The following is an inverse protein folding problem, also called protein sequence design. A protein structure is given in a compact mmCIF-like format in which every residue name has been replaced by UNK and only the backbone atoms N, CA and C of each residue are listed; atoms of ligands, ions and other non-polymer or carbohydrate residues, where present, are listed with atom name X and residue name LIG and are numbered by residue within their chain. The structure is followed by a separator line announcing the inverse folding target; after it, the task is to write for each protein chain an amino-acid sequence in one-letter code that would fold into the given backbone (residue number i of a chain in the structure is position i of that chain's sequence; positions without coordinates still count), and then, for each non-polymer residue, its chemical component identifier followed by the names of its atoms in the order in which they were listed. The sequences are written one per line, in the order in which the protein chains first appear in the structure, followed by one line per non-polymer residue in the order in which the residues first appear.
data_IF_938759114638
#
_entry.id   IF_938759114638
#
_cell.length_a   1.000
_cell.length_b   1.000
_cell.length_c   1.000
_cell.angle_alpha   90.00
_cell.angle_beta   90.00
_cell.angle_gamma   90.00
#
_symmetry.space_group_name_H-M   'P 1'
#
loop_
_entity.id
_entity.type
_entity.pdbx_description
1 polymer ?
#
# COMPACT_ATOMS: atom_id res chain seq x y z
N UNK A 1 36.56 45.45 -16.27
CA UNK A 1 36.04 44.82 -15.59
C UNK A 1 34.91 43.76 -15.77
N UNK A 2 35.51 41.94 -15.65
CA UNK A 2 34.43 40.58 -15.78
C UNK A 2 34.65 40.64 -14.41
N UNK A 3 32.95 40.74 -14.53
CA UNK A 3 32.14 40.14 -13.19
C UNK A 3 31.33 39.24 -13.68
N UNK A 4 31.99 37.62 -12.90
CA UNK A 4 31.44 36.63 -12.85
C UNK A 4 29.67 36.09 -13.38
N UNK A 5 30.13 35.53 -14.59
CA UNK A 5 28.60 35.12 -15.10
C UNK A 5 28.67 33.49 -14.98
N UNK A 6 29.59 32.95 -14.53
CA UNK A 6 30.17 31.22 -14.45
C UNK A 6 28.96 31.26 -13.03
N UNK A 7 29.03 31.90 -11.82
CA UNK A 7 28.27 31.80 -10.60
C UNK A 7 26.77 31.67 -10.86
N UNK A 8 26.08 32.40 -11.87
CA UNK A 8 25.00 32.00 -11.93
C UNK A 8 24.71 31.04 -12.31
N UNK A 9 25.10 30.47 -13.38
CA UNK A 9 24.96 29.07 -13.62
C UNK A 9 24.77 27.98 -13.14
N UNK A 10 25.65 27.73 -12.64
CA UNK A 10 25.85 26.64 -11.10
C UNK A 10 24.33 27.16 -10.33
N UNK A 11 24.58 27.99 -9.96
CA UNK A 11 22.85 28.16 -9.06
C UNK A 11 21.70 27.41 -9.64
N UNK A 12 21.41 28.24 -10.45
CA UNK A 12 20.42 27.93 -11.92
C UNK A 12 20.06 26.14 -12.00
N UNK A 13 21.34 25.94 -11.90
CA UNK A 13 21.49 24.27 -12.09
C UNK A 13 21.54 23.14 -10.88
N UNK A 14 21.63 23.59 -10.04
CA UNK A 14 21.24 23.62 -8.66
C UNK A 14 19.70 23.38 -8.22
N UNK A 15 18.91 24.09 -8.35
CA UNK A 15 17.44 24.22 -8.12
C UNK A 15 16.30 23.16 -8.84
N UNK A 16 17.07 22.71 -9.94
CA UNK A 16 16.28 21.91 -11.31
C UNK A 16 15.82 20.16 -10.83
N UNK A 17 16.57 19.90 -9.56
CA UNK A 17 16.24 18.70 -9.33
C UNK A 17 16.06 18.24 -7.82
N UNK A 18 15.37 19.21 -6.98
CA UNK A 18 14.53 19.24 -6.25
C UNK A 18 13.32 18.72 -6.75
N UNK A 19 12.92 17.61 -7.58
CA UNK A 19 11.29 17.00 -7.97
C UNK A 19 10.72 16.50 -6.18
N UNK A 20 9.50 17.12 -6.15
CA UNK A 20 8.77 16.80 -5.17
C UNK A 20 8.98 15.02 -4.89
N UNK A 21 9.33 14.21 -3.74
CA UNK A 21 9.22 13.34 -3.83
C UNK A 21 8.02 13.37 -3.47
N UNK A 22 7.04 13.00 -4.49
CA UNK A 22 5.54 12.85 -3.79
C UNK A 22 5.59 11.83 -3.03
N UNK A 23 5.65 11.44 -1.45
CA UNK A 23 5.32 10.96 -0.48
C UNK A 23 3.49 9.78 -0.78
N UNK A 24 3.54 9.21 -1.85
CA UNK A 24 2.02 8.18 -1.93
C UNK A 24 2.73 6.76 -0.61
N UNK A 25 1.74 6.67 0.51
CA UNK A 25 1.56 5.87 1.33
C UNK A 25 1.76 4.29 0.35
N UNK A 26 2.25 3.74 0.55
CA UNK A 26 3.25 2.38 -0.27
C UNK A 26 2.23 1.20 0.55
N UNK A 27 1.52 0.66 0.35
CA UNK A 27 1.02 -0.48 1.03
C UNK A 27 1.76 -1.86 0.66
N UNK A 28 2.26 -2.79 2.09
CA UNK A 28 3.06 -4.00 1.26
C UNK A 28 1.74 -4.74 1.33
N UNK A 29 2.24 -5.94 0.33
CA UNK A 29 2.11 -6.83 -0.22
C UNK A 29 2.81 -8.21 0.14
N UNK A 30 2.65 -9.43 0.79
CA UNK A 30 2.96 -10.38 1.21
C UNK A 30 2.28 -11.67 0.79
N UNK A 31 3.54 -12.63 0.46
CA UNK A 31 2.84 -14.21 0.69
C UNK A 31 3.59 -15.30 0.36
N UNK A 32 3.22 -16.50 -0.31
CA UNK A 32 4.24 -17.19 -0.66
C UNK A 32 3.86 -17.89 -2.21
N UNK A 33 4.85 -18.15 -2.87
CA UNK A 33 4.81 -18.87 -4.08
C UNK A 33 3.76 -20.24 -3.57
N UNK A 34 2.39 -20.42 -3.51
CA UNK A 34 2.04 -21.66 -3.12
C UNK A 34 1.01 -22.12 -4.20
N UNK A 35 0.39 -23.64 -4.44
CA UNK A 35 0.06 -23.61 -5.21
C UNK A 35 -0.85 -25.27 -4.39
N UNK A 36 -2.61 -25.47 -4.26
CA UNK A 36 -3.01 -26.47 -3.97
C UNK A 36 -3.04 -27.73 -4.59
N UNK A 37 -3.60 -28.59 -4.86
CA UNK A 37 -3.83 -29.85 -5.17
C UNK A 37 -2.53 -30.62 -6.12
N UNK A 38 -0.91 -30.30 -4.94
CA UNK A 38 0.09 -31.04 -5.50
C UNK A 38 0.08 -32.52 -4.51
N UNK A 39 0.74 -33.54 -5.15
CA UNK A 39 0.61 -34.89 -4.63
C UNK A 39 2.75 -34.52 -4.24
N UNK A 40 2.79 -35.41 -3.06
CA UNK A 40 4.53 -35.32 -2.82
C UNK A 40 4.50 -36.63 -3.49
N UNK A 41 5.73 -36.87 -3.74
CA UNK A 41 6.33 -38.40 -4.37
C UNK A 41 7.53 -38.24 -3.48
N UNK A 42 7.57 -39.61 -2.60
CA UNK A 42 9.09 -39.62 -1.75
C UNK A 42 9.53 -41.07 -1.73
N UNK A 43 10.59 -41.51 -2.51
CA UNK A 43 10.87 -43.26 -2.65
C UNK A 43 10.44 -43.42 -3.88
N UNK A 44 9.53 -42.68 -5.14
CA UNK A 44 9.13 -43.24 -5.81
C UNK A 44 7.54 -43.99 -5.45
N UNK A 45 7.20 -43.27 -4.12
CA UNK A 45 5.85 -43.61 -3.76
C UNK A 45 5.12 -42.24 -3.85
N UNK A 46 4.15 -41.77 -4.80
CA UNK A 46 3.42 -40.54 -4.54
C UNK A 46 2.02 -40.75 -3.92
N UNK A 47 1.93 -39.73 -3.16
CA UNK A 47 0.74 -39.45 -2.00
C UNK A 47 -0.37 -39.89 -2.98
N UNK A 48 -1.90 -40.11 -1.85
CA UNK A 48 -2.95 -40.33 -2.43
C UNK A 48 -3.78 -38.95 -2.55
N UNK A 49 -3.49 -38.36 -0.92
CA UNK A 49 -3.74 -36.87 -0.76
C UNK A 49 -2.86 -36.09 -1.63
N UNK A 50 -3.83 -34.72 -1.32
CA UNK A 50 -3.08 -33.49 -2.12
C UNK A 50 -2.56 -32.64 -1.05
N UNK A 51 -1.47 -31.75 -1.42
CA UNK A 51 -0.72 -30.60 -0.42
C UNK A 51 -1.62 -29.29 -0.91
N UNK A 52 -1.05 -28.59 0.12
CA UNK A 52 -0.52 -27.09 -0.79
C UNK A 52 1.04 -26.90 -0.22
N UNK A 53 1.62 -27.16 -1.56
CA UNK A 53 3.42 -26.91 -1.90
C UNK A 53 3.33 -25.53 -2.04
N UNK A 54 4.82 -24.97 -1.19
CA UNK A 54 5.22 -24.21 -1.68
C UNK A 54 6.28 -23.60 -2.80
N UNK A 55 6.76 -23.47 -3.22
CA UNK A 55 7.72 -23.05 -4.79
C UNK A 55 9.11 -22.20 -4.36
N UNK A 56 10.20 -22.69 -3.78
CA UNK A 56 11.03 -22.28 -3.39
C UNK A 56 11.74 -21.63 -4.68
N UNK A 57 11.97 -19.94 -4.63
CA UNK A 57 12.90 -19.38 -5.55
C UNK A 57 11.97 -19.20 -6.62
N UNK A 58 11.04 -19.54 -6.80
CA UNK A 58 9.68 -18.81 -7.96
C UNK A 58 10.37 -17.13 -8.52
N UNK A 59 9.83 -17.15 -9.82
CA UNK A 59 9.36 -15.85 -10.31
C UNK A 59 8.19 -15.11 -10.01
N UNK A 60 8.20 -14.22 -9.66
CA UNK A 60 6.84 -13.10 -9.12
C UNK A 60 7.25 -12.26 -10.12
N UNK A 61 5.75 -11.92 -11.09
CA UNK A 61 5.41 -11.17 -11.70
C UNK A 61 4.24 -10.59 -11.32
N UNK A 62 4.29 -9.10 -11.23
CA UNK A 62 3.39 -8.28 -10.94
C UNK A 62 2.70 -7.41 -12.25
N UNK A 63 1.82 -7.32 -12.52
CA UNK A 63 0.75 -6.78 -13.75
C UNK A 63 -0.31 -5.79 -13.07
N UNK A 64 -0.62 -4.98 -13.80
CA UNK A 64 -1.25 -4.14 -13.77
C UNK A 64 -2.90 -5.07 -13.90
N UNK A 65 -3.70 -4.96 -13.21
CA UNK A 65 -5.11 -5.50 -13.06
C UNK A 65 -5.88 -5.75 -14.35
N UNK A 66 -5.97 -7.05 -15.34
CA UNK A 66 -6.54 -7.35 -16.11
C UNK A 66 -5.58 -7.00 -17.62
N UNK A 67 -4.20 -7.12 -17.10
CA UNK A 67 -3.25 -6.20 -18.52
C UNK A 67 -2.43 -7.62 -18.51
N UNK A 68 -1.52 -7.50 -19.30
CA UNK A 68 0.30 -8.00 -19.12
C UNK A 68 0.97 -6.61 -19.27
N UNK A 69 0.55 -5.62 -18.99
CA UNK A 69 1.66 -4.20 -18.21
C UNK A 69 2.34 -4.30 -16.74
N UNK A 70 3.55 -4.24 -17.17
CA UNK A 70 4.28 -4.95 -15.64
C UNK A 70 3.77 -3.46 -14.59
N UNK A 71 3.68 -3.60 -13.48
CA UNK A 71 3.45 -2.59 -12.28
C UNK A 71 5.03 -2.13 -12.06
N UNK A 72 5.01 -0.95 -11.41
CA UNK A 72 5.94 -0.13 -10.92
C UNK A 72 5.35 -0.44 -9.09
N UNK A 73 6.79 -1.35 -8.72
CA UNK A 73 7.07 -1.81 -7.26
C UNK A 73 7.87 -1.28 -6.74
N UNK A 74 7.96 -1.31 -5.23
CA UNK A 74 9.26 -1.12 -4.36
C UNK A 74 9.51 -1.79 -3.26
N UNK A 75 10.66 -1.64 -2.71
CA UNK A 75 11.00 -2.41 -1.66
C UNK A 75 10.92 -1.83 -0.35
N UNK A 76 10.45 -0.57 -0.61
CA UNK A 76 10.26 -0.11 0.98
C UNK A 76 9.62 1.26 0.80
N UNK A 77 8.39 1.82 1.54
CA UNK A 77 7.95 2.76 1.76
C UNK A 77 8.32 4.06 1.40
N UNK A 78 9.49 4.26 1.11
CA UNK A 78 10.54 5.61 0.70
C UNK A 78 10.63 5.57 -1.30
N UNK A 79 9.94 4.84 -1.51
CA UNK A 79 9.69 4.55 -2.93
C UNK A 79 11.22 3.93 -3.82
N UNK A 80 11.94 3.43 -2.88
CA UNK A 80 12.82 2.49 -4.03
C UNK A 80 12.39 1.45 -5.03
N UNK A 81 12.78 1.84 -6.05
CA UNK A 81 12.12 1.11 -7.23
C UNK A 81 12.97 -0.65 -7.35
N UNK A 82 11.54 -1.47 -7.28
CA UNK A 82 12.26 -3.17 -7.34
C UNK A 82 11.33 -3.28 -8.99
N UNK A 83 12.84 -4.52 -8.60
CA UNK A 83 12.58 -5.22 -10.49
C UNK A 83 11.55 -5.99 -10.74
N UNK A 84 10.73 -5.68 -11.55
CA UNK A 84 9.63 -6.65 -11.82
C UNK A 84 9.76 -7.48 -13.21
N UNK A 85 10.14 -8.48 -13.56
CA UNK A 85 9.63 -9.55 -12.18
C UNK A 85 10.90 -9.71 -11.32
N UNK A 86 10.18 -10.26 -10.37
CA UNK A 86 11.45 -10.80 -9.43
C UNK A 86 11.43 -11.83 -8.50
N UNK A 87 12.58 -12.82 -8.21
CA UNK A 87 12.75 -13.63 -7.17
C UNK A 87 11.87 -14.12 -6.15
N UNK A 88 11.58 -14.94 -5.33
CA UNK A 88 10.96 -15.23 -4.21
C UNK A 88 12.04 -15.48 -3.32
N UNK A 89 11.97 -16.05 -2.26
CA UNK A 89 13.13 -16.37 -1.06
C UNK A 89 13.37 -17.80 -1.57
N UNK A 90 14.34 -18.53 -0.65
CA UNK A 90 14.38 -20.15 -0.72
C UNK A 90 14.10 -20.72 -0.53
N UNK A 91 12.69 -20.34 0.20
CA UNK A 91 11.41 -20.81 1.07
C UNK A 91 9.73 -20.36 0.11
N UNK A 92 9.92 -19.81 -0.74
CA UNK A 92 9.39 -19.27 -2.02
C UNK A 92 8.08 -18.12 -1.36
N UNK A 93 9.14 -17.25 -0.36
CA UNK A 93 8.25 -16.19 0.64
C UNK A 93 8.37 -14.25 -0.35
N UNK A 94 7.49 -13.99 -0.83
CA UNK A 94 7.87 -13.26 -1.53
C UNK A 94 6.71 -11.48 -0.92
N UNK A 95 7.11 -10.88 -1.04
CA UNK A 95 6.54 -9.39 -0.61
C UNK A 95 6.85 -8.06 -1.25
N UNK A 96 6.56 -7.08 -2.03
CA UNK A 96 6.52 -5.89 -2.89
C UNK A 96 5.73 -5.02 -1.73
N UNK A 97 5.83 -3.58 -2.40
CA UNK A 97 5.09 -2.24 -2.01
C UNK A 97 4.57 -1.93 -3.21
N UNK A 98 3.24 -1.67 -3.03
CA UNK A 98 3.27 -0.61 -4.60
C UNK A 98 1.97 0.71 -3.97
N UNK A 99 1.47 1.48 -5.14
CA UNK A 99 0.99 2.69 -4.50
C UNK A 99 -0.47 2.40 -4.96
N UNK A 100 -1.57 2.98 -4.20
CA UNK A 100 -2.87 2.43 -4.54
C UNK A 100 -3.55 2.16 -5.60
N UNK A 101 -3.61 0.55 -5.99
CA UNK A 101 -4.20 0.03 -6.84
C UNK A 101 -4.76 -1.44 -7.02
N UNK A 102 -4.85 -1.98 -8.08
CA UNK A 102 -5.38 -3.48 -8.19
C UNK A 102 -4.08 -4.04 -8.96
N UNK A 103 -3.82 -4.81 -8.64
CA UNK A 103 -2.66 -5.52 -8.99
C UNK A 103 -2.96 -6.99 -9.69
N UNK A 104 -2.36 -7.45 -10.58
CA UNK A 104 -2.34 -9.38 -11.06
C UNK A 104 -0.92 -10.00 -10.19
N UNK A 105 -0.78 -10.85 -9.81
CA UNK A 105 0.40 -11.41 -9.71
C UNK A 105 0.45 -13.00 -9.90
N UNK A 106 1.89 -13.15 -11.29
CA UNK A 106 1.77 -14.38 -11.73
C UNK A 106 2.85 -14.71 -11.03
N UNK A 107 3.11 -16.40 -10.49
CA UNK A 107 3.71 -17.06 -10.46
C UNK A 107 4.49 -18.10 -11.02
N UNK A 108 5.81 -17.79 -11.50
CA UNK A 108 6.44 -19.06 -12.59
C UNK A 108 7.95 -19.74 -12.34
N UNK A 109 8.34 -20.46 -12.69
CA UNK A 109 9.57 -20.88 -12.29
C UNK A 109 9.55 -21.89 -10.50
N UNK A 110 10.82 -21.69 -9.85
CA UNK A 110 10.64 -23.03 -8.95
C UNK A 110 10.13 -24.45 -8.58
N UNK A 111 9.87 -24.97 -9.59
CA UNK A 111 9.21 -26.54 -9.76
C UNK A 111 7.87 -26.27 -10.39
N UNK A 112 6.84 -24.88 -10.49
CA UNK A 112 5.92 -25.03 -10.81
C UNK A 112 5.62 -25.03 -12.26
N UNK A 113 4.93 -26.24 -12.45
CA UNK A 113 4.85 -26.60 -13.78
C UNK A 113 3.78 -25.86 -15.13
N UNK A 114 2.99 -25.28 -14.32
CA UNK A 114 2.25 -24.26 -15.33
C UNK A 114 1.58 -23.01 -14.21
N UNK A 115 2.16 -21.77 -14.90
CA UNK A 115 2.51 -20.38 -14.90
C UNK A 115 1.04 -20.39 -14.05
N UNK A 116 0.34 -19.93 -12.92
CA UNK A 116 -0.88 -19.51 -12.10
C UNK A 116 -0.77 -17.52 -11.60
N UNK A 117 -2.30 -17.46 -11.53
CA UNK A 117 -1.93 -15.66 -11.57
C UNK A 117 -3.39 -15.84 -9.93
N UNK A 118 -3.11 -15.34 -8.92
CA UNK A 118 -3.61 -14.77 -7.92
C UNK A 118 -3.96 -13.28 -8.48
N UNK A 119 -4.95 -12.85 -8.86
CA UNK A 119 -6.00 -11.46 -9.76
C UNK A 119 -6.49 -11.02 -8.77
N UNK A 120 -6.90 -9.55 -9.13
CA UNK A 120 -7.58 -8.36 -8.03
C UNK A 120 -7.04 -8.51 -6.80
N UNK A 121 -5.49 -7.94 -6.53
CA UNK A 121 -5.23 -7.73 -5.02
C UNK A 121 -5.23 -6.11 -5.16
N UNK A 122 -5.97 -6.07 -4.12
CA UNK A 122 -6.56 -4.46 -4.02
C UNK A 122 -5.30 -4.42 -3.04
N UNK A 123 -4.63 -3.05 -3.47
CA UNK A 123 -3.60 -2.30 -2.10
C UNK A 123 -4.40 -0.72 -2.00
N UNK A 124 -4.76 -0.54 -1.03
CA UNK A 124 -5.09 0.84 -0.41
C UNK A 124 -4.97 1.46 0.97
N UNK A 125 -3.66 2.02 0.93
CA UNK A 125 -3.53 2.79 1.97
C UNK A 125 -3.77 4.16 2.57
N UNK A 126 -5.04 4.04 3.10
CA UNK A 126 -5.38 5.38 3.19
C UNK A 126 -4.89 5.84 4.48
N UNK A 127 -3.99 6.40 4.35
CA UNK A 127 -2.90 7.28 5.61
C UNK A 127 -3.19 8.21 6.66
N UNK A 128 -4.78 8.50 5.95
CA UNK A 128 -5.29 9.64 7.20
C UNK A 128 -6.89 9.12 6.93
N UNK A 129 -7.38 8.79 8.01
CA UNK A 129 -8.97 8.72 8.15
C UNK A 129 -9.14 9.65 9.11
N UNK A 130 -8.32 10.34 9.53
CA UNK A 130 -8.00 11.67 10.44
C UNK A 130 -6.83 12.77 9.79
N UNK A 131 -7.16 13.84 8.95
CA UNK A 131 -6.17 14.24 8.88
C UNK A 131 -5.36 15.55 10.08
N UNK A 132 -6.93 15.89 10.56
CA UNK A 132 -6.98 17.67 11.42
C UNK A 132 -7.45 17.10 12.30
N UNK A 133 -6.85 17.25 13.70
CA UNK A 133 -7.72 17.25 15.10
C UNK A 133 -7.44 19.11 15.37
N UNK A 134 -9.09 19.43 15.19
CA UNK A 134 -8.99 20.92 15.69
C UNK A 134 -9.66 20.76 16.79
N UNK A 135 -9.35 21.53 17.94
CA UNK A 135 -9.94 21.76 19.39
C UNK A 135 -10.70 22.77 19.45
N UNK A 136 -11.97 22.87 19.54
CA UNK A 136 -12.39 24.09 19.84
C UNK A 136 -13.11 24.17 21.48
N UNK A 137 -12.52 25.85 22.21
CA UNK A 137 -12.72 25.83 23.26
C UNK A 137 -14.51 25.75 23.40
N UNK A 138 -14.73 25.43 24.43
CA UNK A 138 -16.49 25.46 24.82
C UNK A 138 -16.67 26.57 25.07
N UNK A 139 -17.93 27.13 24.59
CA UNK A 139 -18.88 28.50 24.61
C UNK A 139 -20.15 27.88 24.53
N UNK A 140 -21.21 28.83 24.52
CA UNK A 140 -23.11 28.99 24.49
C UNK A 140 -22.76 28.55 23.22
N UNK A 141 -22.07 28.98 22.08
CA UNK A 141 -22.73 29.09 20.79
C UNK A 141 -20.77 28.55 19.87
N UNK A 142 -20.99 27.36 20.17
CA UNK A 142 -19.53 26.87 19.52
C UNK A 142 -19.56 26.81 17.93
N UNK A 143 -18.85 26.98 17.20
CA UNK A 143 -19.00 26.77 15.65
C UNK A 143 -17.83 26.47 15.72
N UNK A 144 -18.59 24.88 14.99
CA UNK A 144 -17.30 23.90 14.32
C UNK A 144 -17.35 24.29 12.53
N UNK A 145 -16.02 24.47 12.41
CA UNK A 145 -16.09 24.26 11.33
C UNK A 145 -15.41 23.15 10.42
N UNK A 146 -16.12 22.50 9.91
CA UNK A 146 -16.34 21.45 9.39
C UNK A 146 -15.35 21.45 8.08
N UNK A 147 -15.02 22.46 7.66
CA UNK A 147 -13.87 23.15 6.53
C UNK A 147 -11.95 22.76 7.41
N UNK A 148 -12.43 23.01 8.68
CA UNK A 148 -11.08 22.79 8.64
C UNK A 148 -10.51 21.84 9.35
N UNK A 149 -11.15 20.23 9.92
CA UNK A 149 -10.53 19.14 9.91
C UNK A 149 -11.90 17.78 10.35
N UNK A 150 -11.72 16.55 10.30
CA UNK A 150 -12.75 15.65 10.01
C UNK A 150 -12.74 15.11 11.57
N UNK A 151 -12.64 15.47 12.11
CA UNK A 151 -12.92 14.91 13.74
C UNK A 151 -12.51 16.06 15.07
N UNK A 152 -13.40 15.94 15.33
CA UNK A 152 -13.95 17.01 17.08
C UNK A 152 -13.78 16.15 18.19
N UNK A 153 -12.73 16.93 18.97
CA UNK A 153 -12.45 16.22 20.35
C UNK A 153 -13.74 17.75 21.18
N UNK A 154 -14.85 17.27 21.58
CA UNK A 154 -15.51 18.35 22.78
C UNK A 154 -15.32 17.96 24.24
N UNK A 155 -14.77 18.84 25.06
CA UNK A 155 -14.01 18.40 26.44
C UNK A 155 -15.04 18.96 27.39
N UNK A 156 -15.77 18.32 27.45
CA UNK A 156 -16.97 19.01 28.72
C UNK A 156 -16.80 18.87 29.95
N UNK A 157 -15.99 20.36 30.06
CA UNK A 157 -15.89 20.26 32.29
C UNK A 157 -17.03 20.46 32.70
N UNK A 158 -18.37 19.72 32.60
CA UNK A 158 -19.39 20.47 33.09
C UNK A 158 -20.32 18.87 33.27
N UNK A 159 -20.98 18.89 34.19
CA UNK A 159 -22.13 18.27 34.01
C UNK A 159 -22.91 17.88 32.84
N UNK A 160 -22.96 16.88 31.86
CA UNK A 160 -24.02 17.14 30.97
C UNK A 160 -25.12 16.03 31.20
N UNK A 161 -25.92 16.87 31.13
CA UNK A 161 -27.71 16.58 31.61
C UNK A 161 -28.29 15.57 31.14
N UNK A 162 -28.13 15.88 29.75
CA UNK A 162 -28.61 14.78 28.56
C UNK A 162 -27.82 15.66 26.88
N UNK A 163 -27.63 14.52 26.61
CA UNK A 163 -27.37 14.66 24.92
C UNK A 163 -27.97 14.11 24.17
N UNK A 164 -28.48 14.67 22.54
CA UNK A 164 -29.50 14.33 21.97
C UNK A 164 -28.43 14.32 20.48
N UNK A 165 -28.88 13.11 19.98
CA UNK A 165 -28.71 13.06 18.52
C UNK A 165 -30.13 12.64 17.91
N UNK A 166 -30.45 13.53 17.03
CA UNK A 166 -31.69 13.46 16.25
C UNK A 166 -31.65 13.11 15.19
N UNK A 167 -32.37 12.27 14.34
CA UNK A 167 -31.90 11.18 13.00
C UNK A 167 -31.17 10.58 12.91
N UNK A 168 -30.36 9.42 13.47
CA UNK A 168 -29.13 8.90 13.29
C UNK A 168 -29.47 7.99 11.65
N UNK A 169 -28.92 7.71 10.95
CA UNK A 169 -28.91 7.03 9.59
C UNK A 169 -27.54 6.33 10.26
N UNK A 170 -27.76 4.38 10.13
CA UNK A 170 -26.83 3.23 9.86
C UNK A 170 -25.80 3.70 9.13
N UNK A 171 -24.67 3.70 9.76
CA UNK A 171 -23.68 4.21 8.77
C UNK A 171 -23.24 5.12 8.93
N UNK A 172 -23.59 5.72 8.86
CA UNK A 172 -23.63 7.70 8.68
C UNK A 172 -22.56 7.92 10.44
N UNK A 173 -21.01 8.39 9.55
CA UNK A 173 -20.21 8.82 10.42
C UNK A 173 -21.08 10.79 10.60
N UNK A 174 -20.79 10.73 12.03
CA UNK A 174 -21.22 12.44 12.26
C UNK A 174 -19.75 12.88 11.98
N UNK A 175 -19.42 13.61 11.09
CA UNK A 175 -18.30 13.96 10.65
C UNK A 175 -18.79 16.00 10.97
#
# INVERSE_FOLDING_TARGET
MRKNTLLTNLLAWGFLFMLPLVVEGRERVSGWCEQGGNTITTGGLTSVESVQESFASCTVTVYDVGTLDLASIFSDDSGTVKSNPFTASSTGFWFFLADDARYDLRFSGGGISTPFTIGDILLNDTKNDVTTIVSVASSATPTFDASLGTIFTNTLTANVTSSTISNPVTGQRIT
#
